data_IF_597356446394
#
_entry.id   IF_597356446394
#
_cell.length_a   1.000
_cell.length_b   1.000
_cell.length_c   1.000
_cell.angle_alpha   90.00
_cell.angle_beta   90.00
_cell.angle_gamma   90.00
#
_symmetry.space_group_name_H-M   'P 1'
#
loop_
_entity.id
_entity.type
_entity.pdbx_description
1 polymer ?
#
# COMPACT_ATOMS: atom_id res chain seq x y z
N UNK A 1 -6.88 15.87 -0.91
CA UNK A 1 -5.83 14.66 -2.25
C UNK A 1 -4.55 14.95 -2.54
N UNK A 2 -3.72 14.90 -2.32
CA UNK A 2 -2.59 15.14 -3.20
C UNK A 2 -2.31 14.11 -3.98
N UNK A 3 -2.31 13.63 -5.00
CA UNK A 3 -2.09 12.21 -5.86
C UNK A 3 -0.97 12.70 -6.70
N UNK A 4 -0.07 13.77 -6.33
CA UNK A 4 1.60 14.09 -6.66
C UNK A 4 2.30 12.64 -5.09
N UNK A 5 1.89 12.86 -4.34
CA UNK A 5 2.29 12.11 -2.63
C UNK A 5 2.45 10.50 -3.01
N UNK A 6 0.70 10.12 -3.77
CA UNK A 6 0.76 8.68 -3.86
C UNK A 6 1.88 8.22 -5.23
N UNK A 7 1.74 9.00 -6.35
CA UNK A 7 2.42 8.97 -7.30
C UNK A 7 4.10 8.83 -7.13
N UNK A 8 4.57 10.09 -6.15
CA UNK A 8 5.87 9.55 -5.98
C UNK A 8 6.06 8.26 -4.76
N UNK A 9 5.79 7.41 -3.82
CA UNK A 9 5.38 6.89 -3.42
C UNK A 9 5.56 5.79 -4.29
N UNK A 10 4.91 5.57 -5.59
CA UNK A 10 4.90 4.37 -6.53
C UNK A 10 6.28 4.56 -7.48
N UNK A 11 6.75 5.64 -7.80
CA UNK A 11 7.34 6.04 -8.51
C UNK A 11 8.95 5.31 -7.72
N UNK A 12 9.07 5.61 -6.81
CA UNK A 12 10.42 5.73 -5.63
C UNK A 12 10.39 3.97 -5.46
N UNK A 13 8.98 3.16 -5.24
CA UNK A 13 9.22 1.51 -4.68
C UNK A 13 9.47 1.05 -6.30
N UNK A 14 9.36 1.25 -7.07
CA UNK A 14 9.45 1.16 -8.42
C UNK A 14 10.85 1.05 -8.96
N UNK A 15 11.59 2.36 -8.94
CA UNK A 15 12.46 2.93 -9.36
C UNK A 15 13.68 2.30 -8.98
N UNK A 16 13.74 2.82 -7.37
CA UNK A 16 14.81 2.49 -6.24
C UNK A 16 15.10 1.24 -5.91
N UNK A 17 13.94 0.67 -5.71
CA UNK A 17 14.05 -0.93 -5.18
C UNK A 17 13.02 -1.88 -5.45
N UNK A 18 13.03 -1.36 -6.86
CA UNK A 18 12.52 -2.89 -8.09
C UNK A 18 11.39 -3.23 -7.84
N UNK A 19 10.62 -3.02 -7.02
CA UNK A 19 9.37 -3.55 -6.40
C UNK A 19 8.48 -4.03 -7.46
N UNK A 20 8.03 -5.05 -7.92
CA UNK A 20 7.42 -5.66 -8.86
C UNK A 20 6.06 -5.70 -7.96
N UNK A 21 5.95 -6.19 -6.11
CA UNK A 21 4.49 -6.44 -5.78
C UNK A 21 4.50 -5.64 -4.93
N UNK A 22 3.81 -5.24 -4.07
CA UNK A 22 3.73 -4.36 -3.05
C UNK A 22 2.08 -4.68 -1.81
N UNK A 23 2.10 -4.14 -1.03
CA UNK A 23 1.12 -4.86 -0.03
C UNK A 23 0.37 -2.72 0.26
N UNK A 24 -1.21 -3.17 0.43
CA UNK A 24 -1.22 -1.52 0.65
C UNK A 24 -1.98 -1.85 2.30
N UNK A 25 -1.58 -1.01 3.29
CA UNK A 25 -2.43 -0.66 4.55
C UNK A 25 -3.22 0.35 4.66
N UNK A 26 -4.44 0.28 5.25
CA UNK A 26 -5.21 1.87 5.13
C UNK A 26 -6.00 1.89 6.04
N UNK A 27 -5.57 3.35 6.99
CA UNK A 27 -6.72 3.06 8.02
C UNK A 27 -8.19 3.52 7.71
N UNK A 28 -8.76 3.10 8.55
CA UNK A 28 -10.67 3.34 8.05
C UNK A 28 -11.12 4.28 9.16
N UNK A 29 -12.11 4.59 8.53
CA UNK A 29 -12.69 5.74 9.43
C UNK A 29 -12.49 7.50 8.66
N UNK A 30 -11.38 7.78 7.65
CA UNK A 30 -11.57 8.86 7.28
C UNK A 30 -11.56 8.65 5.87
N UNK A 31 -12.25 9.48 4.90
CA UNK A 31 -12.04 9.57 3.03
C UNK A 31 -10.49 10.02 2.93
N UNK A 32 -9.74 10.24 3.84
CA UNK A 32 -8.24 10.63 3.29
C UNK A 32 -7.53 9.21 3.09
N UNK A 33 -7.53 8.48 3.92
CA UNK A 33 -6.30 7.59 3.70
C UNK A 33 -6.76 6.47 2.45
N UNK A 34 -8.29 6.39 2.24
CA UNK A 34 -8.67 5.77 1.30
C UNK A 34 -8.36 6.35 0.14
N UNK A 35 -8.50 8.09 -0.15
CA UNK A 35 -8.25 8.09 -1.60
C UNK A 35 -6.58 8.17 -2.16
N UNK A 36 -5.81 8.14 -0.84
CA UNK A 36 -4.24 8.00 -1.23
C UNK A 36 -4.23 6.62 -1.83
N UNK A 37 -4.46 6.07 -0.79
CA UNK A 37 -4.54 4.11 -1.02
C UNK A 37 -4.50 3.75 -2.27
N UNK A 38 -5.95 4.14 -2.49
CA UNK A 38 -6.69 4.02 -4.22
C UNK A 38 -5.50 4.78 -5.04
N UNK A 39 -5.55 6.07 -5.09
CA UNK A 39 -4.53 6.41 -5.87
C UNK A 39 -2.98 5.91 -6.35
N UNK A 40 -2.62 5.62 -5.17
CA UNK A 40 -1.25 4.13 -5.28
C UNK A 40 -1.33 3.01 -5.81
N UNK A 41 -2.50 2.54 -5.57
CA UNK A 41 -2.84 0.87 -6.30
C UNK A 41 -2.71 1.53 -7.36
N UNK A 42 -3.95 2.70 -8.10
CA UNK A 42 -3.43 2.71 -9.37
C UNK A 42 -2.66 3.12 -9.62
N UNK A 43 -1.43 4.53 -9.70
CA UNK A 43 -0.10 4.79 -9.85
C UNK A 43 0.75 2.99 -10.12
N UNK A 44 0.84 2.47 -9.16
CA UNK A 44 1.59 1.37 -8.87
C UNK A 44 1.29 0.11 -9.79
N UNK A 45 -0.23 0.21 -10.21
CA UNK A 45 -0.35 -0.92 -11.23
C UNK A 45 -0.09 -0.25 -12.81
N UNK A 46 -0.14 1.17 -12.93
CA UNK A 46 -0.07 1.34 -14.14
C UNK A 46 1.44 1.43 -14.61
N UNK A 47 2.45 1.75 -13.90
CA UNK A 47 4.31 1.44 -13.84
C UNK A 47 4.16 0.16 -13.76
N UNK A 48 2.89 -1.35 -13.88
CA UNK A 48 3.50 -2.68 -14.08
C UNK A 48 3.70 -2.98 -12.80
N UNK A 49 3.26 -2.67 -11.78
CA UNK A 49 3.56 -3.23 -10.12
C UNK A 49 2.31 -3.72 -9.20
N UNK A 50 2.02 -4.92 -9.05
CA UNK A 50 1.10 -5.93 -8.86
C UNK A 50 0.99 -5.51 -7.16
N UNK A 51 -0.01 -5.29 -6.94
CA UNK A 51 -1.05 -5.00 -5.32
C UNK A 51 -1.47 -6.22 -5.03
N UNK A 52 -0.67 -6.94 -4.37
CA UNK A 52 -0.67 -8.41 -3.84
C UNK A 52 -1.89 -8.68 -2.41
N UNK A 53 -2.04 -7.17 -1.68
CA UNK A 53 -2.81 -7.29 -0.99
C UNK A 53 -3.19 -6.12 -0.05
N UNK A 54 -4.51 -5.91 -0.12
CA UNK A 54 -5.15 -4.36 0.54
C UNK A 54 -5.57 -4.77 1.97
N UNK A 55 -4.92 -4.15 2.84
CA UNK A 55 -5.26 -4.30 4.00
C UNK A 55 -6.02 -3.11 4.35
N UNK A 56 -6.67 -3.69 5.50
CA UNK A 56 -7.64 -2.19 6.37
C UNK A 56 -7.18 -2.51 8.23
N UNK A 57 -7.30 -1.33 8.92
CA UNK A 57 -7.23 -1.29 10.24
C UNK A 57 -7.55 0.30 10.88
N UNK A 58 -8.13 -0.32 12.11
CA UNK A 58 -9.63 1.22 12.62
C UNK A 58 -7.96 1.62 13.04
N UNK A 59 -8.57 3.20 12.90
CA UNK A 59 -8.22 4.24 14.07
C UNK A 59 -7.60 3.88 15.34
N UNK A 60 -6.19 4.15 16.08
CA UNK A 60 -5.72 3.62 17.02
C UNK A 60 -5.41 2.39 17.31
N UNK A 61 -5.16 1.23 16.42
CA UNK A 61 -5.02 0.31 16.21
C UNK A 61 -3.32 0.08 16.53
N UNK A 62 -3.14 -0.61 17.75
CA UNK A 62 -1.58 -0.95 17.86
C UNK A 62 -1.06 -1.92 17.49
N UNK A 63 -2.16 -2.85 16.98
CA UNK A 63 -1.64 -4.64 16.77
C UNK A 63 -1.91 -5.00 15.52
N UNK A 64 -1.04 -4.69 14.71
CA UNK A 64 -1.03 -5.09 13.40
C UNK A 64 -0.84 -6.20 12.69
N UNK A 65 -0.63 -7.73 13.79
CA UNK A 65 -0.28 -8.73 13.72
C UNK A 65 -1.20 -9.46 12.52
N UNK A 66 -2.03 -9.58 12.45
CA UNK A 66 -2.91 -9.90 11.47
C UNK A 66 -2.96 -9.51 10.29
N UNK A 67 -3.12 -8.42 9.95
CA UNK A 67 -2.96 -7.49 8.82
C UNK A 67 -1.19 -8.32 7.97
N UNK A 68 0.09 -8.28 8.86
CA UNK A 68 1.13 -8.27 8.81
C UNK A 68 1.35 -10.20 8.40
N UNK A 69 0.55 -10.71 9.25
CA UNK A 69 0.40 -12.48 8.72
C UNK A 69 -0.42 -12.60 7.45
N UNK A 70 -1.71 -11.72 6.89
CA UNK A 70 -2.17 -11.50 5.90
C UNK A 70 -1.43 -10.91 4.84
N UNK A 71 -0.21 -9.87 4.98
CA UNK A 71 0.80 -9.84 3.90
C UNK A 71 2.04 -10.44 3.97
N UNK A 72 2.42 -11.26 4.96
CA UNK A 72 3.14 -12.32 4.80
C UNK A 72 2.85 -13.80 3.79
N UNK A 73 1.68 -13.88 4.40
CA UNK A 73 1.25 -14.86 3.29
C UNK A 73 0.97 -15.49 1.32
N UNK A 74 1.45 -14.01 1.00
CA UNK A 74 1.11 -13.42 -0.15
C UNK A 74 2.46 -13.82 -0.72
N UNK A 75 1.90 -14.66 -2.04
CA UNK A 75 3.25 -15.44 -2.91
C UNK A 75 3.20 -14.69 -3.82
N UNK A 76 3.51 -14.33 -4.65
CA UNK A 76 5.25 -13.76 -4.68
C UNK A 76 4.95 -12.94 -3.28
N UNK A 77 6.21 -12.78 -2.31
CA UNK A 77 6.55 -11.94 -0.80
C UNK A 77 6.22 -10.53 -1.29
N UNK A 78 5.87 -9.40 -0.84
CA UNK A 78 5.54 -8.20 -1.11
C UNK A 78 7.45 -8.04 -1.20
N UNK A 79 7.40 -7.03 -2.30
CA UNK A 79 8.99 -6.25 -2.11
C UNK A 79 8.63 -4.67 -1.53
N UNK A 80 7.20 -4.32 -1.45
CA UNK A 80 6.80 -3.34 -0.21
C UNK A 80 5.65 -3.31 0.35
N UNK A 81 5.39 -2.67 1.52
CA UNK A 81 4.46 -2.10 2.01
C UNK A 81 3.94 -0.48 2.22
N UNK A 82 2.96 -0.02 1.87
CA UNK A 82 2.16 1.12 1.44
C UNK A 82 1.40 1.29 2.93
N UNK A 83 2.04 1.78 3.72
CA UNK A 83 0.78 2.35 4.80
C UNK A 83 0.62 3.91 5.23
N UNK A 84 -1.27 4.39 5.19
CA UNK A 84 -1.45 5.65 5.32
C UNK A 84 -2.11 5.46 6.92
N UNK A 85 -1.69 6.17 7.77
CA UNK A 85 -2.60 6.96 8.96
C UNK A 85 -3.05 8.28 8.73
#
# INVERSE_FOLDING_TARGET
MDPYQARIMADFAIQEFGATTAAVLTETGSPYPDGLSTAFIEDFTVQGGTVATHQFYEAGTTDFTKQLLAIAAVEPAVAAVFCQA
#
